data_IF_076871655846
#
_entry.id   IF_076871655846
#
_cell.length_a   1.000
_cell.length_b   1.000
_cell.length_c   1.000
_cell.angle_alpha   90.00
_cell.angle_beta   90.00
_cell.angle_gamma   90.00
#
_symmetry.space_group_name_H-M   'P 1'
#
loop_
_entity.id
_entity.type
_entity.pdbx_description
1 polymer ?
#
# COMPACT_ATOMS: atom_id res chain seq x y z
N UNK A 1 -3.75 31.42 -15.73
CA UNK A 1 -4.04 31.28 -14.42
C UNK A 1 -5.70 30.83 -14.55
N UNK A 2 -6.42 30.47 -15.79
CA UNK A 2 -8.11 30.28 -16.06
C UNK A 2 -8.38 28.71 -16.06
N UNK A 3 -7.92 27.59 -16.46
CA UNK A 3 -7.53 26.24 -16.49
C UNK A 3 -8.70 25.55 -15.86
N UNK A 4 -9.80 25.20 -16.73
CA UNK A 4 -10.62 24.55 -16.11
C UNK A 4 -10.65 23.23 -15.35
N UNK A 5 -9.57 22.36 -15.57
CA UNK A 5 -8.97 21.56 -15.27
C UNK A 5 -9.30 21.40 -13.45
N UNK A 6 -8.90 22.30 -13.15
CA UNK A 6 -8.61 22.32 -11.60
C UNK A 6 -10.15 22.51 -10.91
N UNK A 7 -10.24 21.63 -9.92
CA UNK A 7 -11.44 22.46 -9.20
C UNK A 7 -11.74 23.54 -8.54
N UNK A 8 -10.72 24.05 -8.14
CA UNK A 8 -10.78 25.50 -7.61
C UNK A 8 -11.17 26.70 -8.42
N UNK A 9 -11.08 26.23 -10.24
CA UNK A 9 -10.99 27.42 -10.95
C UNK A 9 -12.71 27.07 -11.45
N UNK A 10 -13.02 25.94 -11.52
CA UNK A 10 -14.39 25.37 -11.63
C UNK A 10 -15.54 25.80 -10.56
N UNK A 11 -15.07 25.54 -9.17
CA UNK A 11 -15.87 26.68 -8.26
C UNK A 11 -15.89 28.01 -8.69
N UNK A 12 -14.88 28.78 -8.65
CA UNK A 12 -14.71 30.07 -8.86
C UNK A 12 -15.34 30.57 -10.22
N UNK A 13 -15.28 30.40 -11.32
CA UNK A 13 -15.55 30.41 -12.31
C UNK A 13 -16.71 30.24 -13.14
N UNK A 14 -17.41 28.82 -12.40
CA UNK A 14 -18.57 28.50 -13.07
C UNK A 14 -19.40 27.84 -11.90
N UNK A 15 -19.36 27.14 -10.80
CA UNK A 15 -20.55 27.22 -9.66
C UNK A 15 -20.76 28.41 -8.99
N UNK A 16 -20.10 29.68 -8.14
CA UNK A 16 -20.55 30.48 -7.70
C UNK A 16 -20.96 31.45 -8.32
N UNK A 17 -20.64 31.92 -9.64
CA UNK A 17 -21.63 32.53 -10.71
C UNK A 17 -22.75 32.46 -10.58
N UNK A 18 -23.06 31.20 -11.26
CA UNK A 18 -24.46 30.48 -11.36
C UNK A 18 -25.18 30.04 -10.29
N UNK A 19 -24.45 29.96 -8.55
CA UNK A 19 -25.15 30.16 -7.58
C UNK A 19 -25.31 31.64 -7.41
N UNK A 20 -25.19 32.61 -7.66
CA UNK A 20 -25.48 33.85 -7.43
C UNK A 20 -26.55 34.68 -8.15
N UNK A 21 -26.56 34.20 -9.36
CA UNK A 21 -27.51 34.21 -10.21
C UNK A 21 -29.02 33.60 -9.54
N UNK A 22 -29.02 32.50 -9.42
CA UNK A 22 -30.38 31.99 -8.97
C UNK A 22 -30.77 32.26 -7.23
N UNK A 23 -29.85 32.47 -6.33
CA UNK A 23 -29.79 32.72 -4.96
C UNK A 23 -30.50 34.28 -4.69
N UNK A 24 -30.67 34.27 -3.46
CA UNK A 24 -31.33 35.34 -2.66
C UNK A 24 -29.65 36.64 -2.52
N UNK A 25 -29.94 38.38 -2.69
CA UNK A 25 -28.97 38.73 -3.02
C UNK A 25 -28.11 38.98 -1.33
N UNK A 26 -26.95 38.29 -1.55
CA UNK A 26 -26.40 38.90 -0.70
C UNK A 26 -25.69 37.13 0.15
N UNK A 27 -25.44 36.05 -1.35
CA UNK A 27 -25.43 34.49 -0.55
C UNK A 27 -24.10 34.91 -0.24
N UNK A 28 -23.20 35.57 -1.26
CA UNK A 28 -21.70 35.56 -0.83
C UNK A 28 -20.81 35.71 0.06
N UNK A 29 -22.20 36.98 1.04
CA UNK A 29 -21.51 37.32 2.33
C UNK A 29 -22.01 37.11 3.37
N UNK A 30 -23.13 36.32 3.51
CA UNK A 30 -24.06 35.06 3.59
C UNK A 30 -22.79 33.72 4.45
N UNK A 31 -22.79 33.27 2.90
CA UNK A 31 -21.42 32.43 2.89
C UNK A 31 -20.16 32.63 3.62
N UNK A 32 -19.45 33.46 3.60
CA UNK A 32 -18.50 34.07 3.77
C UNK A 32 -19.10 34.24 5.49
N UNK A 33 -19.80 34.91 5.86
CA UNK A 33 -20.34 35.04 7.50
C UNK A 33 -19.98 33.71 8.09
N UNK A 34 -21.36 32.52 7.57
CA UNK A 34 -20.98 30.91 7.69
C UNK A 34 -19.69 30.38 7.68
N UNK A 35 -18.64 30.68 7.14
CA UNK A 35 -17.41 30.05 6.67
C UNK A 35 -16.52 30.58 8.39
N UNK A 36 -17.10 32.08 8.35
CA UNK A 36 -15.78 32.30 9.58
C UNK A 36 -16.36 32.09 10.81
N UNK A 37 -18.24 32.28 11.16
CA UNK A 37 -18.86 31.66 12.19
C UNK A 37 -18.39 30.16 12.35
N UNK A 38 -18.11 29.12 11.22
CA UNK A 38 -17.72 27.72 11.16
C UNK A 38 -16.00 27.73 11.47
N UNK A 39 -15.46 28.50 11.33
CA UNK A 39 -13.93 28.71 11.61
C UNK A 39 -13.50 28.97 12.85
N UNK A 40 -14.30 29.78 13.51
CA UNK A 40 -14.29 29.71 15.13
C UNK A 40 -14.66 29.11 16.22
N UNK A 41 -15.64 28.61 15.11
CA UNK A 41 -16.05 27.12 16.36
C UNK A 41 -15.32 25.90 16.14
N UNK A 42 -14.64 25.73 15.03
CA UNK A 42 -13.78 24.48 14.96
C UNK A 42 -12.49 24.77 15.46
N UNK A 43 -12.04 26.20 15.36
CA UNK A 43 -10.95 26.23 16.23
C UNK A 43 -10.88 25.86 17.88
N UNK A 44 -12.34 26.34 18.62
CA UNK A 44 -12.69 26.07 19.92
C UNK A 44 -12.98 24.59 19.93
N UNK A 45 -13.26 23.74 18.79
CA UNK A 45 -13.32 22.15 19.38
C UNK A 45 -11.72 21.72 19.05
N UNK A 46 -10.98 22.44 18.39
CA UNK A 46 -9.65 21.89 18.14
C UNK A 46 -8.84 22.11 19.23
N UNK A 47 -9.23 22.86 19.72
CA UNK A 47 -8.64 23.19 21.25
C UNK A 47 -9.21 22.31 22.36
N UNK A 48 -10.39 22.21 22.29
CA UNK A 48 -10.67 21.33 23.31
C UNK A 48 -10.56 19.37 23.14
N UNK A 49 -10.06 19.52 21.93
CA UNK A 49 -9.84 18.12 21.32
C UNK A 49 -7.98 18.19 21.67
N UNK A 50 -7.48 18.99 21.55
CA UNK A 50 -5.96 19.05 22.41
C UNK A 50 -5.98 19.15 23.71
N UNK A 51 -6.40 19.83 24.68
CA UNK A 51 -6.74 19.44 25.75
C UNK A 51 -7.30 17.76 26.64
N UNK A 52 -8.16 17.21 25.58
CA UNK A 52 -8.57 16.25 25.85
C UNK A 52 -7.71 15.34 25.55
N UNK A 53 -6.58 14.98 24.59
CA UNK A 53 -5.77 14.75 24.10
C UNK A 53 -4.25 14.47 25.19
N UNK A 54 -4.15 15.53 25.46
CA UNK A 54 -3.18 15.99 26.73
C UNK A 54 -3.54 15.22 27.93
N UNK A 55 -4.93 15.12 28.24
CA UNK A 55 -4.80 14.57 29.65
C UNK A 55 -5.63 13.14 29.58
N UNK A 56 -5.29 12.46 28.07
CA UNK A 56 -5.92 11.24 27.65
C UNK A 56 -4.26 10.88 28.00
N UNK A 57 -3.33 11.37 27.34
CA UNK A 57 -2.11 11.22 27.26
C UNK A 57 -1.59 9.99 28.54
N UNK A 58 -0.99 8.76 28.50
CA UNK A 58 -0.37 8.43 29.32
C UNK A 58 1.15 8.26 29.37
N UNK A 59 1.79 7.76 27.62
CA UNK A 59 3.29 7.92 27.39
C UNK A 59 3.14 8.26 26.07
N UNK A 60 4.64 9.00 25.64
CA UNK A 60 4.58 9.37 24.18
C UNK A 60 6.12 9.28 23.86
N UNK A 61 6.16 8.83 22.87
CA UNK A 61 7.45 8.68 22.14
C UNK A 61 7.08 9.44 20.62
N UNK A 62 8.58 9.63 19.90
CA UNK A 62 8.21 10.08 18.44
C UNK A 62 7.64 9.19 17.24
N UNK A 63 7.38 7.53 18.16
CA UNK A 63 6.97 6.49 16.94
C UNK A 63 6.23 5.87 17.67
N UNK A 64 5.63 6.17 19.36
CA UNK A 64 4.02 5.87 19.75
C UNK A 64 3.68 6.42 20.70
N UNK A 65 2.10 6.38 20.99
CA UNK A 65 1.42 7.35 21.61
C UNK A 65 0.84 6.17 22.53
N UNK A 66 0.21 5.99 24.03
CA UNK A 66 -0.34 5.96 25.04
C UNK A 66 -1.97 6.66 24.87
N UNK A 67 -2.47 6.16 25.39
CA UNK A 67 -3.74 6.79 26.02
C UNK A 67 -4.36 6.35 26.84
N UNK A 68 -5.19 6.77 27.65
CA UNK A 68 -6.16 6.20 28.38
C UNK A 68 -7.54 6.13 28.01
N UNK A 69 -7.84 5.36 27.95
CA UNK A 69 -9.15 4.62 27.66
C UNK A 69 -10.48 5.45 27.97
N UNK A 70 -10.37 5.02 29.53
CA UNK A 70 -11.78 5.82 30.17
C UNK A 70 -11.76 7.14 29.47
N UNK A 71 -10.77 7.97 29.67
CA UNK A 71 -11.09 9.36 29.45
C UNK A 71 -11.36 9.87 27.98
N UNK A 72 -10.81 8.79 26.92
CA UNK A 72 -11.49 8.94 25.79
C UNK A 72 -13.21 8.46 26.00
N UNK A 73 -13.23 7.36 26.31
CA UNK A 73 -14.78 6.80 26.07
C UNK A 73 -15.91 8.06 26.98
N UNK A 74 -15.26 8.71 28.18
CA UNK A 74 -15.77 9.60 28.93
C UNK A 74 -16.12 10.97 28.05
N UNK A 75 -15.33 11.36 27.09
CA UNK A 75 -15.77 12.33 26.21
C UNK A 75 -17.01 12.30 24.84
N UNK A 76 -17.44 12.92 24.42
CA UNK A 76 -18.21 13.34 23.61
C UNK A 76 -17.79 12.32 22.66
N UNK A 77 -18.40 11.67 21.50
CA UNK A 77 -17.69 11.16 20.32
C UNK A 77 -17.08 12.00 19.03
N UNK A 78 -17.94 13.40 19.37
CA UNK A 78 -17.46 14.20 18.18
C UNK A 78 -15.64 14.82 18.83
N UNK A 79 -15.40 14.78 20.40
CA UNK A 79 -14.26 15.44 20.64
C UNK A 79 -13.17 14.47 20.45
N UNK A 80 -13.59 12.86 21.20
CA UNK A 80 -13.04 11.86 21.37
C UNK A 80 -12.01 12.00 19.57
N UNK A 81 -13.04 11.74 18.33
CA UNK A 81 -12.82 11.28 17.27
C UNK A 81 -11.57 12.70 16.96
N UNK A 82 -11.84 14.01 17.26
CA UNK A 82 -11.00 14.94 16.91
C UNK A 82 -9.40 14.26 17.67
N UNK A 83 -9.55 14.64 18.98
CA UNK A 83 -8.19 14.14 19.80
C UNK A 83 -7.73 12.57 19.30
N UNK A 84 -8.15 11.84 18.21
CA UNK A 84 -7.41 10.75 18.02
C UNK A 84 -6.97 11.09 16.81
N UNK A 85 -7.68 11.95 16.26
CA UNK A 85 -7.13 12.31 14.63
C UNK A 85 -5.83 13.56 14.91
N UNK A 86 -5.60 14.23 16.06
CA UNK A 86 -4.90 14.81 16.59
C UNK A 86 -3.80 14.08 16.57
N UNK A 87 -3.75 12.94 17.89
CA UNK A 87 -3.02 12.15 18.10
C UNK A 87 -2.20 11.51 16.81
N UNK A 88 -2.73 10.70 15.79
CA UNK A 88 -2.51 10.05 14.81
C UNK A 88 -1.01 11.63 14.03
N UNK A 89 -1.72 12.70 14.05
CA UNK A 89 -1.09 13.60 13.14
C UNK A 89 -0.07 14.22 13.94
N UNK A 90 0.43 14.26 15.45
CA UNK A 90 1.71 13.89 16.51
C UNK A 90 2.79 12.98 15.88
N UNK A 91 2.50 11.88 15.73
CA UNK A 91 2.78 10.85 14.94
C UNK A 91 3.03 10.81 13.72
N UNK A 92 2.76 11.19 12.49
CA UNK A 92 2.67 10.85 11.72
C UNK A 92 1.97 12.34 11.04
N UNK A 93 2.83 13.80 11.09
CA UNK A 93 2.11 15.03 10.33
C UNK A 93 1.36 15.25 9.18
N UNK A 94 1.89 14.37 8.20
CA UNK A 94 1.23 14.10 7.27
C UNK A 94 -0.05 13.59 6.85
N UNK A 95 -0.62 12.51 8.37
CA UNK A 95 -1.18 11.79 7.92
C UNK A 95 -2.89 12.51 7.90
N UNK A 96 -3.83 12.10 6.94
CA UNK A 96 -5.09 12.18 7.02
C UNK A 96 -6.03 11.10 7.29
N UNK A 97 -6.48 10.78 8.45
CA UNK A 97 -7.61 9.64 8.70
C UNK A 97 -9.31 10.12 8.58
N UNK A 98 -9.15 9.17 7.14
CA UNK A 98 -10.55 8.89 6.50
C UNK A 98 -11.45 8.65 7.88
N UNK A 99 -12.98 9.36 7.78
CA UNK A 99 -13.91 8.91 8.74
C UNK A 99 -13.75 7.22 9.08
N UNK A 100 -13.86 6.14 8.15
CA UNK A 100 -13.64 4.84 8.54
C UNK A 100 -12.57 4.32 9.66
N UNK A 101 -11.40 4.85 9.40
CA UNK A 101 -10.33 4.70 10.11
C UNK A 101 -10.76 5.16 11.37
N UNK A 102 -11.01 6.70 11.52
CA UNK A 102 -11.18 7.31 13.01
C UNK A 102 -12.20 6.61 13.54
N UNK A 103 -13.54 5.92 13.25
CA UNK A 103 -14.48 5.38 14.05
C UNK A 103 -14.02 3.97 14.22
N UNK A 104 -13.09 3.37 13.27
CA UNK A 104 -12.22 2.23 14.39
C UNK A 104 -11.46 2.25 15.40
N UNK A 105 -10.25 2.97 15.46
CA UNK A 105 -9.84 3.83 16.70
C UNK A 105 -11.24 4.23 17.40
N UNK A 106 -12.17 4.97 17.52
CA UNK A 106 -12.97 5.58 18.82
C UNK A 106 -13.38 4.22 19.09
N UNK A 107 -14.05 3.21 18.64
CA UNK A 107 -14.31 1.27 19.29
C UNK A 107 -13.57 0.84 19.36
N UNK A 108 -12.26 0.50 19.20
CA UNK A 108 -11.06 0.48 19.71
C UNK A 108 -10.63 1.38 21.49
N UNK A 109 -10.99 2.42 21.73
CA UNK A 109 -11.07 3.31 22.59
C UNK A 109 -12.11 2.58 23.55
N UNK A 110 -13.34 2.85 23.18
CA UNK A 110 -15.15 2.19 23.69
C UNK A 110 -14.65 0.47 24.01
N UNK A 111 -14.48 0.03 23.47
CA UNK A 111 -14.08 -1.70 23.81
C UNK A 111 -14.49 -2.28 23.10
N UNK A 112 -15.23 -2.11 21.67
CA UNK A 112 -16.10 -2.54 20.97
C UNK A 112 -15.48 -3.86 19.84
N UNK A 113 -14.31 -3.44 19.77
CA UNK A 113 -13.18 -4.31 18.99
C UNK A 113 -12.37 -4.80 19.94
N UNK A 114 -12.27 -6.59 19.49
CA UNK A 114 -11.27 -7.42 20.41
C UNK A 114 -10.05 -6.95 20.39
N UNK A 115 -8.96 -7.10 19.87
CA UNK A 115 -7.98 -6.49 20.26
C UNK A 115 -6.84 -5.98 19.49
N UNK A 116 -7.11 -4.89 18.39
CA UNK A 116 -6.05 -3.96 18.27
C UNK A 116 -6.66 -4.17 16.61
N UNK A 117 -5.84 -3.07 15.51
CA UNK A 117 -6.36 -3.26 14.02
C UNK A 117 -4.89 -2.47 13.56
N UNK A 118 -4.58 -2.87 12.13
CA UNK A 118 -3.28 -1.85 11.33
C UNK A 118 -4.82 -0.93 10.88
N UNK A 119 -4.42 0.35 10.63
CA UNK A 119 -5.09 1.66 9.64
C UNK A 119 -4.73 1.07 8.53
N UNK A 120 -5.52 1.37 7.63
CA UNK A 120 -5.06 1.58 6.01
C UNK A 120 -4.22 2.31 5.67
N UNK A 121 -3.11 1.90 5.32
CA UNK A 121 -1.65 2.20 4.31
C UNK A 121 -0.64 1.88 5.35
N UNK A 122 -0.72 0.63 6.41
CA UNK A 122 -0.28 -0.59 7.16
C UNK A 122 0.84 0.64 8.29
N UNK A 123 1.24 1.58 7.99
CA UNK A 123 1.90 2.57 8.71
C UNK A 123 1.65 3.13 10.45
N UNK A 124 0.44 2.81 10.81
CA UNK A 124 -0.13 3.14 11.69
C UNK A 124 -0.80 1.56 12.85
N UNK A 125 -0.23 1.26 13.80
CA UNK A 125 -1.23 -0.07 14.07
C UNK A 125 -1.50 0.82 15.67
N UNK A 126 -3.05 0.44 16.18
CA UNK A 126 -3.84 0.77 17.11
C UNK A 126 -4.12 -0.87 17.69
N UNK A 127 -3.45 -0.62 19.30
CA UNK A 127 -3.74 -1.83 19.91
C UNK A 127 -4.22 -1.54 21.51
N UNK A 128 -5.41 -2.71 21.75
CA UNK A 128 -5.58 -2.25 23.28
C UNK A 128 -5.14 -2.53 24.29
N UNK A 129 -4.31 -2.37 25.18
CA UNK A 129 -3.34 -2.99 26.16
C UNK A 129 -4.12 -2.70 27.91
N UNK A 130 -5.16 -3.63 27.95
CA UNK A 130 -6.04 -3.48 29.33
C UNK A 130 -6.56 -1.60 29.41
N UNK A 131 -6.55 -0.91 30.22
CA UNK A 131 -6.80 0.55 29.88
C UNK A 131 -6.23 1.47 28.94
N UNK A 132 -5.10 1.14 28.47
CA UNK A 132 -4.93 1.75 27.33
C UNK A 132 -4.93 1.47 25.99
N UNK A 133 -4.71 2.52 24.93
CA UNK A 133 -4.95 2.93 23.80
C UNK A 133 -4.03 2.58 23.28
N UNK A 134 -2.61 1.88 22.80
CA UNK A 134 -1.35 2.61 22.04
C UNK A 134 -1.61 2.30 20.85
N UNK A 135 -1.43 3.69 20.60
CA UNK A 135 -1.48 3.79 18.85
C UNK A 135 0.40 3.40 18.79
N UNK A 136 1.00 3.01 17.71
CA UNK A 136 2.45 2.60 17.24
C UNK A 136 2.64 2.71 15.81
N UNK A 137 3.48 4.12 15.52
CA UNK A 137 4.61 3.81 13.58
C UNK A 137 4.53 2.96 13.94
N UNK A 138 4.28 2.06 13.07
CA UNK A 138 5.17 0.66 12.60
C UNK A 138 6.40 1.45 11.26
N UNK A 139 7.46 1.32 12.10
CA UNK A 139 8.50 1.17 10.74
C UNK A 139 8.56 0.68 9.66
N UNK A 140 7.84 1.33 8.72
CA UNK A 140 7.77 0.54 7.79
C UNK A 140 9.54 0.46 7.21
N UNK A 141 10.61 -0.54 7.25
CA UNK A 141 11.12 -1.01 6.25
C UNK A 141 10.32 -0.80 4.79
N UNK A 142 10.56 -0.04 4.08
CA UNK A 142 10.03 0.36 2.56
C UNK A 142 9.79 -0.92 1.96
N UNK A 143 8.56 -1.50 2.34
CA UNK A 143 8.07 -3.20 1.59
C UNK A 143 7.17 -3.54 2.90
N UNK A 144 6.35 -2.65 3.60
CA UNK A 144 5.36 -3.91 4.35
C UNK A 144 3.81 -2.86 3.91
N UNK A 145 3.41 -2.55 3.66
CA UNK A 145 2.13 -1.54 3.54
C UNK A 145 1.66 -0.57 1.98
N UNK A 146 1.47 -1.83 0.53
CA UNK A 146 0.50 -1.13 -0.12
C UNK A 146 -0.46 -2.42 -0.62
N UNK A 147 -1.56 -1.41 -0.54
CA UNK A 147 -2.43 -1.95 -1.16
C UNK A 147 -2.48 -0.30 -2.26
N UNK A 148 -1.91 0.14 -2.44
CA UNK A 148 -1.64 0.48 -4.05
C UNK A 148 -1.53 -0.81 -4.24
N UNK A 149 -2.09 -1.02 -5.66
CA UNK A 149 -2.19 -1.81 -6.24
C UNK A 149 -0.52 -1.81 -7.55
N UNK A 150 0.71 -2.63 -6.64
CA UNK A 150 1.92 -2.92 -7.52
C UNK A 150 1.69 -3.28 -8.98
N UNK A 151 2.12 -2.54 -9.94
CA UNK A 151 2.07 -1.94 -11.14
C UNK A 151 2.64 -3.98 -11.72
N UNK A 152 1.86 -4.16 -12.50
CA UNK A 152 1.91 -5.10 -13.50
C UNK A 152 2.21 -4.52 -15.08
N UNK A 153 3.40 -4.91 -15.10
CA UNK A 153 4.01 -4.07 -16.17
C UNK A 153 4.17 -5.27 -17.65
N UNK A 154 3.79 -5.11 -18.62
CA UNK A 154 3.38 -6.11 -20.07
C UNK A 154 5.11 -6.36 -20.27
N UNK A 155 5.44 -7.39 -20.51
CA UNK A 155 7.20 -7.72 -20.72
C UNK A 155 6.89 -8.50 -22.44
N UNK A 156 7.03 -7.32 -23.36
CA UNK A 156 6.98 -7.71 -24.42
C UNK A 156 8.37 -8.46 -25.09
N UNK A 157 7.95 -9.42 -25.83
CA UNK A 157 8.75 -10.60 -26.48
C UNK A 157 9.01 -10.70 -28.03
N UNK A 158 10.20 -9.93 -28.32
CA UNK A 158 11.77 -9.53 -27.63
C UNK A 158 11.35 -8.16 -26.74
N UNK A 159 12.23 -8.16 -25.52
CA UNK A 159 11.79 -6.62 -24.91
C UNK A 159 12.61 -6.73 -23.86
N UNK A 160 12.46 -5.64 -22.47
CA UNK A 160 12.41 -5.11 -21.53
C UNK A 160 10.98 -4.82 -20.94
N UNK A 161 11.13 -5.15 -19.26
CA UNK A 161 9.96 -4.58 -18.80
C UNK A 161 10.73 -4.02 -17.18
N UNK A 162 10.52 -2.60 -16.61
CA UNK A 162 11.25 -2.07 -15.91
C UNK A 162 9.77 -2.08 -14.72
N UNK A 163 10.67 -2.88 -13.45
CA UNK A 163 9.52 -2.64 -12.31
C UNK A 163 10.16 -2.40 -10.80
N UNK A 164 10.23 -1.14 -10.89
CA UNK A 164 10.68 -0.67 -9.09
C UNK A 164 12.53 -0.13 -9.87
N UNK A 165 13.14 -0.82 -8.78
CA UNK A 165 14.73 -0.94 -9.01
C UNK A 165 15.18 -1.83 -10.22
N UNK A 166 14.21 -2.70 -11.02
CA UNK A 166 14.61 -3.97 -11.39
C UNK A 166 14.38 -3.78 -13.42
N UNK A 167 15.18 -4.20 -13.73
CA UNK A 167 14.91 -4.53 -15.37
C UNK A 167 15.00 -5.59 -15.69
N UNK A 168 13.97 -6.45 -15.81
CA UNK A 168 13.91 -7.76 -16.50
C UNK A 168 13.88 -7.70 -17.94
N UNK A 169 14.60 -8.23 -18.83
CA UNK A 169 15.08 -8.29 -20.31
C UNK A 169 14.65 -9.80 -20.75
N UNK A 170 13.37 -9.88 -21.65
CA UNK A 170 13.26 -11.16 -22.46
C UNK A 170 14.12 -11.17 -23.93
N UNK A 171 14.45 -12.34 -24.53
CA UNK A 171 15.20 -12.56 -25.91
C UNK A 171 14.66 -13.81 -26.14
N UNK A 172 14.11 -14.17 -27.19
CA UNK A 172 13.61 -15.50 -27.41
C UNK A 172 15.51 -15.81 -28.56
N UNK A 173 15.56 -17.36 -28.03
CA UNK A 173 16.67 -17.85 -28.77
C UNK A 173 16.54 -19.09 -29.15
N UNK A 174 17.41 -19.53 -29.90
CA UNK A 174 17.01 -21.10 -30.67
C UNK A 174 18.32 -21.47 -31.26
N UNK A 175 18.61 -22.48 -31.49
CA UNK A 175 18.68 -23.54 -30.31
C UNK A 175 18.49 -22.85 -28.82
N UNK A 176 18.01 -23.88 -27.74
CA UNK A 176 18.43 -23.01 -26.63
C UNK A 176 20.46 -23.46 -26.07
N UNK A 177 20.85 -22.30 -25.17
CA UNK A 177 22.35 -22.08 -25.34
C UNK A 177 21.90 -22.79 -24.03
N UNK A 178 23.34 -23.22 -23.45
CA UNK A 178 23.77 -23.93 -22.34
C UNK A 178 23.17 -22.59 -21.36
N UNK A 179 22.83 -22.87 -20.18
CA UNK A 179 22.10 -21.98 -18.97
C UNK A 179 23.78 -20.83 -18.79
N UNK A 180 23.70 -19.93 -19.23
CA UNK A 180 24.97 -18.78 -18.84
C UNK A 180 24.12 -17.67 -18.04
N UNK A 181 24.98 -17.51 -17.35
CA UNK A 181 24.92 -15.84 -16.47
C UNK A 181 24.95 -16.60 -14.90
N UNK A 182 24.64 -16.00 -13.99
CA UNK A 182 24.05 -16.07 -12.47
C UNK A 182 22.64 -17.24 -12.63
N UNK A 183 23.01 -17.93 -11.92
CA UNK A 183 21.74 -19.09 -12.37
C UNK A 183 20.24 -18.34 -11.22
N UNK A 184 20.41 -17.48 -10.49
CA UNK A 184 19.51 -16.77 -10.00
C UNK A 184 18.71 -15.43 -10.30
N UNK A 185 20.02 -15.01 -11.64
CA UNK A 185 19.42 -13.88 -12.53
C UNK A 185 19.30 -13.81 -14.20
N UNK A 186 19.81 -15.15 -14.41
CA UNK A 186 19.40 -15.19 -15.77
C UNK A 186 18.87 -17.28 -16.02
N UNK A 187 18.00 -17.29 -16.14
CA UNK A 187 16.81 -18.07 -16.57
C UNK A 187 16.66 -18.54 -17.96
N UNK A 188 16.28 -19.54 -18.50
CA UNK A 188 16.18 -20.43 -20.12
C UNK A 188 14.50 -20.91 -19.72
N UNK A 189 13.66 -20.26 -20.45
CA UNK A 189 11.89 -21.05 -20.25
C UNK A 189 11.90 -21.65 -21.12
N UNK A 190 11.34 -22.51 -21.62
CA UNK A 190 10.58 -22.96 -22.64
C UNK A 190 9.65 -22.10 -23.48
N UNK A 191 9.83 -21.83 -24.92
CA UNK A 191 9.13 -20.71 -25.21
C UNK A 191 7.46 -21.23 -25.67
N UNK A 192 7.55 -22.32 -25.94
CA UNK A 192 5.87 -22.97 -26.32
C UNK A 192 4.96 -23.62 -25.20
N UNK A 193 5.66 -23.16 -24.09
CA UNK A 193 4.71 -23.81 -22.50
C UNK A 193 4.55 -22.16 -22.00
N UNK A 194 4.85 -20.96 -22.65
CA UNK A 194 4.09 -19.87 -22.36
C UNK A 194 2.70 -19.94 -22.70
N UNK A 195 1.55 -19.14 -22.10
CA UNK A 195 0.13 -19.19 -21.78
C UNK A 195 0.26 -17.61 -22.33
N UNK A 196 0.19 -17.44 -23.22
CA UNK A 196 -0.47 -15.21 -23.16
C UNK A 196 0.89 -14.93 -23.64
N UNK A 197 0.46 -13.61 -22.90
CA UNK A 197 1.50 -12.39 -22.59
C UNK A 197 2.45 -12.67 -21.38
N UNK A 198 3.85 -12.17 -21.49
CA UNK A 198 4.41 -12.19 -20.25
C UNK A 198 4.44 -11.03 -19.93
N UNK A 199 4.21 -10.90 -18.87
CA UNK A 199 4.62 -9.64 -17.49
C UNK A 199 5.31 -9.55 -16.15
N UNK A 200 5.53 -8.53 -15.98
CA UNK A 200 6.38 -8.21 -14.32
C UNK A 200 5.98 -7.80 -13.86
N UNK A 201 5.62 -8.78 -12.31
CA UNK A 201 5.09 -8.25 -11.46
C UNK A 201 5.66 -8.12 -9.82
N UNK A 202 5.20 -7.88 -8.55
CA UNK A 202 5.55 -8.41 -7.61
C UNK A 202 5.03 -9.17 -7.28
N UNK A 203 5.34 -10.04 -6.23
CA UNK A 203 4.56 -11.13 -4.76
C UNK A 203 3.68 -11.09 -4.63
N UNK A 204 2.45 -11.19 -4.70
CA UNK A 204 0.36 -11.09 -3.98
C UNK A 204 0.52 -12.03 -2.94
N UNK A 205 -0.40 -11.97 -1.73
CA UNK A 205 -0.55 -12.87 -0.99
C UNK A 205 -1.92 -13.88 -1.43
N UNK A 206 -1.18 -14.97 -1.30
CA UNK A 206 -2.02 -15.94 -1.88
C UNK A 206 -1.04 -16.61 -3.18
N UNK A 207 0.15 -15.78 -3.74
CA UNK A 207 0.53 -16.91 -4.82
C UNK A 207 1.37 -18.10 -4.53
N UNK A 208 1.06 -18.81 -5.47
CA UNK A 208 1.46 -20.38 -5.69
C UNK A 208 2.60 -20.46 -7.13
N UNK A 209 3.92 -21.30 -6.67
CA UNK A 209 4.52 -21.30 -8.02
C UNK A 209 4.90 -22.92 -7.38
N UNK A 210 5.07 -24.05 -8.67
CA UNK A 210 5.85 -25.22 -8.86
C UNK A 210 7.41 -25.08 -8.84
N UNK A 211 7.77 -25.30 -8.00
CA UNK A 211 9.26 -24.85 -8.26
C UNK A 211 9.87 -26.38 -8.89
N UNK A 212 10.78 -26.27 -10.15
CA UNK A 212 11.48 -27.21 -10.74
C UNK A 212 12.02 -27.93 -10.07
N UNK A 213 11.77 -29.48 -10.03
CA UNK A 213 12.38 -30.51 -9.35
C UNK A 213 11.62 -30.68 -7.68
N UNK A 214 10.58 -29.69 -7.49
CA UNK A 214 9.74 -29.97 -6.08
C UNK A 214 8.67 -30.64 -6.80
N UNK A 215 7.96 -31.52 -5.88
CA UNK A 215 6.86 -32.29 -5.94
C UNK A 215 5.82 -30.88 -5.58
N UNK A 216 4.76 -31.05 -6.77
CA UNK A 216 3.52 -30.17 -5.96
C UNK A 216 3.74 -28.55 -6.23
N UNK A 217 2.79 -27.66 -5.82
CA UNK A 217 1.69 -26.44 -5.93
C UNK A 217 2.48 -25.96 -4.15
N UNK A 218 3.90 -24.87 -4.46
CA UNK A 218 3.88 -24.10 -2.87
C UNK A 218 3.53 -23.04 -2.97
N UNK A 219 3.21 -22.47 -1.74
CA UNK A 219 2.55 -21.25 -1.15
C UNK A 219 4.15 -20.20 -1.99
N UNK A 220 4.25 -19.30 -2.06
CA UNK A 220 5.28 -18.01 -2.52
C UNK A 220 6.16 -17.50 -1.38
N UNK A 221 5.22 -17.44 -0.16
CA UNK A 221 5.67 -17.12 1.09
C UNK A 221 6.26 -18.33 1.94
N UNK A 222 6.15 -19.68 1.77
CA UNK A 222 6.70 -20.95 2.37
C UNK A 222 7.76 -21.09 1.57
N UNK A 223 7.86 -20.66 0.18
CA UNK A 223 9.32 -20.26 -0.21
C UNK A 223 10.22 -19.66 0.10
N UNK A 224 9.80 -18.20 0.62
CA UNK A 224 10.90 -17.14 1.07
C UNK A 224 10.91 -17.36 2.02
N UNK A 225 10.34 -17.98 3.43
CA UNK A 225 10.53 -18.80 4.41
C UNK A 225 11.76 -19.57 4.77
N UNK A 226 11.96 -20.61 3.64
CA UNK A 226 13.15 -21.88 3.54
C UNK A 226 14.56 -20.96 2.56
N UNK A 227 14.10 -20.00 1.52
CA UNK A 227 15.09 -19.70 1.55
C UNK A 227 15.61 -18.08 2.13
N UNK A 228 15.23 -18.11 3.70
CA UNK A 228 15.38 -17.18 4.37
C UNK A 228 15.47 -15.62 3.73
N UNK A 229 13.75 -15.63 3.05
CA UNK A 229 14.21 -14.04 2.59
C UNK A 229 14.05 -13.35 3.90
N UNK A 230 14.12 -11.66 3.62
CA UNK A 230 14.06 -11.23 4.99
C UNK A 230 12.69 -10.75 4.47
N UNK A 231 11.58 -10.75 5.49
CA UNK A 231 10.27 -10.18 5.24
C UNK A 231 9.90 -8.59 4.18
N UNK A 232 10.93 -8.12 4.78
CA UNK A 232 11.06 -6.45 4.06
C UNK A 232 11.34 -6.42 2.62
N UNK A 233 11.78 -7.99 1.73
CA UNK A 233 12.50 -7.79 0.20
C UNK A 233 11.27 -8.80 0.21
N UNK A 234 10.09 -9.86 0.32
CA UNK A 234 9.37 -10.65 0.09
C UNK A 234 8.50 -10.04 -0.67
N UNK A 235 8.14 -8.75 -0.28
CA UNK A 235 7.00 -7.90 -1.35
C UNK A 235 7.38 -7.14 -2.80
N UNK A 236 9.28 -7.12 -2.66
CA UNK A 236 9.60 -6.34 -3.76
C UNK A 236 10.19 -7.27 -4.79
N UNK A 237 10.12 -8.84 -4.41
CA UNK A 237 10.92 -9.75 -5.27
C UNK A 237 10.08 -9.93 -6.73
N UNK A 238 10.81 -9.66 -7.89
CA UNK A 238 9.92 -9.74 -9.29
C UNK A 238 9.48 -11.12 -8.89
N UNK A 239 8.44 -11.15 -9.93
CA UNK A 239 8.05 -12.15 -10.65
C UNK A 239 7.73 -12.17 -11.89
N UNK A 240 7.88 -13.43 -12.87
CA UNK A 240 7.57 -13.31 -14.43
C UNK A 240 6.58 -14.41 -14.02
N UNK A 241 5.56 -13.22 -15.25
CA UNK A 241 4.08 -14.46 -14.90
C UNK A 241 3.46 -14.40 -16.12
N UNK A 242 2.53 -15.31 -16.69
CA UNK A 242 2.01 -15.20 -17.89
C UNK A 242 0.87 -15.07 -17.44
N UNK A 243 -0.09 -15.01 -18.34
CA UNK A 243 -1.71 -14.82 -18.21
C UNK A 243 -2.34 -16.20 -17.19
N UNK A 244 -1.88 -16.93 -17.09
CA UNK A 244 -2.23 -18.34 -16.07
C UNK A 244 -1.47 -18.62 -14.94
N UNK A 245 0.03 -18.12 -14.64
CA UNK A 245 1.07 -18.50 -13.60
C UNK A 245 2.18 -17.82 -13.46
N UNK A 246 2.89 -18.25 -12.50
CA UNK A 246 3.83 -17.88 -12.22
C UNK A 246 5.16 -18.92 -13.70
N UNK A 247 5.96 -18.22 -13.78
CA UNK A 247 6.80 -19.30 -14.95
C UNK A 247 8.70 -18.69 -13.88
N UNK A 248 8.63 -17.45 -13.13
CA UNK A 248 10.16 -16.68 -12.70
C UNK A 248 9.89 -16.54 -11.53
N UNK A 249 10.40 -16.73 -10.22
CA UNK A 249 10.70 -16.15 -9.11
C UNK A 249 12.02 -15.96 -9.10
N UNK A 250 12.28 -14.56 -9.40
CA UNK A 250 13.45 -13.94 -9.52
C UNK A 250 14.81 -13.92 -8.24
N UNK A 251 15.52 -14.73 -8.39
CA UNK A 251 17.09 -14.96 -7.37
C UNK A 251 16.23 -16.65 -6.86
N UNK A 252 14.98 -16.69 -7.21
CA UNK A 252 14.81 -18.49 -6.38
C UNK A 252 15.06 -19.51 -6.98
N UNK A 253 13.58 -19.76 -8.16
CA UNK A 253 12.76 -20.66 -8.76
C UNK A 253 13.05 -20.21 -9.61
N UNK A 254 12.63 -21.26 -10.67
CA UNK A 254 12.03 -21.72 -12.14
C UNK A 254 10.72 -22.17 -11.57
N UNK A 255 9.51 -22.14 -12.23
CA UNK A 255 8.44 -22.57 -12.52
C UNK A 255 8.54 -24.60 -13.44
N UNK A 256 8.43 -25.19 -13.02
CA UNK A 256 8.10 -26.42 -13.62
C UNK A 256 7.58 -26.66 -14.65
N UNK A 257 6.46 -25.87 -14.98
CA UNK A 257 5.46 -25.65 -16.08
C UNK A 257 6.16 -25.18 -17.24
N UNK A 258 7.38 -24.40 -16.68
CA UNK A 258 8.12 -23.32 -17.60
C UNK A 258 9.34 -24.05 -18.60
N UNK A 259 9.81 -25.01 -17.48
CA UNK A 259 11.10 -26.32 -17.77
C UNK A 259 11.26 -26.08 -19.05
N UNK A 260 12.61 -25.95 -19.78
CA UNK A 260 13.44 -26.63 -20.73
C UNK A 260 12.85 -28.51 -20.85
N UNK A 261 12.64 -28.78 -21.73
CA UNK A 261 12.93 -30.14 -22.48
C UNK A 261 13.90 -30.59 -22.99
N UNK A 262 14.10 -31.97 -23.17
CA UNK A 262 15.23 -32.51 -24.08
C UNK A 262 14.52 -32.51 -26.14
N UNK A 263 13.33 -32.07 -26.07
CA UNK A 263 12.69 -31.53 -27.18
C UNK A 263 12.55 -30.30 -27.23
N UNK A 264 12.51 -29.05 -26.60
CA UNK A 264 12.73 -27.74 -26.34
C UNK A 264 13.37 -27.10 -27.77
N UNK A 265 12.88 -26.91 -28.51
CA UNK A 265 13.53 -26.10 -29.52
C UNK A 265 13.76 -24.77 -29.89
N UNK A 266 12.70 -23.93 -28.77
CA UNK A 266 12.81 -22.50 -28.93
C UNK A 266 12.62 -21.81 -27.39
N UNK A 267 13.91 -21.39 -26.98
CA UNK A 267 13.59 -20.74 -25.57
C UNK A 267 13.24 -19.22 -25.40
N UNK A 268 12.86 -18.66 -24.29
CA UNK A 268 12.87 -17.21 -23.84
C UNK A 268 14.67 -17.61 -22.75
N UNK A 269 14.99 -16.29 -22.62
CA UNK A 269 16.48 -16.24 -22.44
C UNK A 269 15.85 -15.15 -21.44
N UNK A 270 15.45 -14.77 -20.06
CA UNK A 270 14.91 -13.94 -18.83
C UNK A 270 16.61 -13.36 -18.45
N UNK A 271 16.72 -12.51 -18.23
CA UNK A 271 17.58 -12.05 -17.29
C UNK A 271 17.03 -10.43 -16.53
N UNK A 272 17.74 -10.21 -15.22
CA UNK A 272 16.72 -9.55 -14.48
C UNK A 272 18.10 -9.13 -13.65
N UNK A 273 18.57 -7.90 -13.90
CA UNK A 273 18.90 -7.24 -13.51
C UNK A 273 18.96 -5.36 -12.49
N UNK A 274 19.35 -5.19 -11.34
CA UNK A 274 19.19 -3.94 -10.54
C UNK A 274 19.85 -2.52 -11.21
N UNK A 275 18.59 -1.85 -11.26
CA UNK A 275 19.68 -0.80 -11.87
C UNK A 275 19.31 0.26 -10.54
N UNK A 276 20.89 0.08 -10.31
CA UNK A 276 21.24 1.14 -8.77
C UNK A 276 22.28 2.14 -9.01
#
# INVERSE_FOLDING_TARGET
NADPTFARNRVRHRLLPALEEEAPPGLRRRLLALAAEAHEEVALLEESATDLLERALLAGSPGSLCLDRSTLAGAPPALARRALRRAVRRLIPVAELDRASTDLLLRLATGDLATGVTLPGGRLQAVRRGAALCLTVRETSPGEGAAEALPIVSLPVPGSAALGEWLVTVCPVSPPPRPEGDPGRSVLLDADRVCGELAVRFARPGDRVRPLGMAGRRKLQDLFVDAKVPRSTRGRVPLVVDDERILWVVGHCISEDARLGERTQRALRLEARREG
#
